data_IF_381985072184
#
_entry.id   IF_381985072184
#
_cell.length_a   1.000
_cell.length_b   1.000
_cell.length_c   1.000
_cell.angle_alpha   90.00
_cell.angle_beta   90.00
_cell.angle_gamma   90.00
#
_symmetry.space_group_name_H-M   'P 1'
#
loop_
_entity.id
_entity.type
_entity.pdbx_description
1 polymer ?
#
# COMPACT_ATOMS: atom_id res chain seq x y z
N UNK A 1 12.23 6.55 -5.83
CA UNK A 1 11.35 5.89 -6.78
C UNK A 1 10.28 4.85 -6.26
N UNK A 2 9.02 4.85 -7.18
CA UNK A 2 7.41 4.42 -6.44
C UNK A 2 7.39 3.02 -7.10
N UNK A 3 6.78 2.18 -6.44
CA UNK A 3 6.34 0.64 -7.05
C UNK A 3 4.92 0.80 -6.88
N UNK A 4 4.55 -0.74 -7.76
CA UNK A 4 3.09 -1.12 -7.62
C UNK A 4 2.78 -1.46 -6.33
N UNK A 5 1.56 -1.58 -6.03
CA UNK A 5 0.86 -2.43 -4.52
C UNK A 5 1.21 -3.73 -4.80
N UNK A 6 0.79 -4.51 -5.78
CA UNK A 6 1.35 -5.85 -6.22
C UNK A 6 2.55 -5.87 -5.36
N UNK A 7 3.49 -5.05 -6.06
CA UNK A 7 5.13 -5.68 -5.69
C UNK A 7 5.21 -5.06 -4.22
N UNK A 8 4.27 -3.87 -3.69
CA UNK A 8 4.71 -3.52 -2.34
C UNK A 8 4.34 -4.71 -1.45
N UNK A 9 2.96 -5.53 -1.63
CA UNK A 9 2.73 -6.79 -1.25
C UNK A 9 3.42 -7.82 -0.88
N UNK A 10 4.20 -7.96 -1.78
CA UNK A 10 5.30 -9.25 -2.44
C UNK A 10 6.40 -8.44 -1.54
N UNK A 11 7.02 -7.63 -1.02
CA UNK A 11 8.03 -7.25 0.16
C UNK A 11 7.07 -7.42 1.28
N UNK A 12 5.74 -7.03 1.78
CA UNK A 12 5.13 -6.82 2.94
C UNK A 12 5.67 -8.63 3.18
N UNK A 13 4.92 -9.79 2.03
CA UNK A 13 5.27 -10.82 2.69
C UNK A 13 6.36 -11.46 3.22
N UNK A 14 7.41 -10.92 2.47
CA UNK A 14 8.52 -11.41 2.83
C UNK A 14 8.83 -10.52 4.04
N UNK A 15 8.36 -9.94 4.44
CA UNK A 15 8.83 -9.53 6.01
C UNK A 15 8.39 -9.95 7.12
N UNK A 16 6.49 -10.86 6.55
CA UNK A 16 5.73 -11.92 7.45
C UNK A 16 4.72 -10.87 7.78
N UNK A 17 4.57 -9.94 7.00
CA UNK A 17 3.17 -8.91 7.31
C UNK A 17 2.08 -9.37 6.39
N UNK A 18 0.86 -9.90 7.20
CA UNK A 18 -0.52 -10.67 6.71
C UNK A 18 -1.14 -9.83 5.37
N UNK A 19 -0.91 -10.21 3.86
CA UNK A 19 -1.90 -9.73 2.73
C UNK A 19 -2.51 -10.65 2.24
N UNK A 20 -3.19 -10.64 1.88
CA UNK A 20 -4.16 -11.44 1.02
C UNK A 20 -3.70 -11.77 -0.23
N UNK A 21 -4.43 -13.10 -0.08
CA UNK A 21 -3.22 -13.59 -1.85
C UNK A 21 -4.16 -12.25 -3.08
N UNK A 22 -3.03 -12.55 -3.68
CA UNK A 22 -3.59 -11.67 -5.02
C UNK A 22 -2.69 -12.23 -6.40
N UNK A 23 -2.91 -11.86 -7.91
CA UNK A 23 -1.70 -12.18 -8.84
C UNK A 23 -2.32 -10.78 -9.78
N UNK A 24 -0.99 -9.96 -10.36
CA UNK A 24 -1.13 -9.45 -11.15
C UNK A 24 -1.39 -9.80 -12.48
N UNK A 25 -1.98 -9.24 -13.37
CA UNK A 25 -2.79 -9.53 -15.01
C UNK A 25 -2.86 -8.70 -15.55
N UNK A 26 -2.15 -8.72 -16.60
CA UNK A 26 -1.66 -7.40 -18.17
C UNK A 26 -2.40 -7.49 -19.30
N UNK A 27 -3.59 -8.71 -19.15
CA UNK A 27 -4.67 -8.65 -20.03
C UNK A 27 -5.52 -9.19 -19.21
N UNK A 28 -6.90 -9.17 -20.06
CA UNK A 28 -8.00 -9.78 -19.61
C UNK A 28 -8.14 -11.33 -19.40
N UNK A 29 -7.83 -11.85 -20.25
CA UNK A 29 -7.45 -13.12 -20.07
C UNK A 29 -6.20 -13.48 -18.62
N UNK A 30 -5.49 -13.16 -18.51
CA UNK A 30 -4.84 -13.49 -17.52
C UNK A 30 -5.56 -12.82 -16.20
N UNK A 31 -6.50 -12.15 -15.67
CA UNK A 31 -7.45 -11.59 -14.79
C UNK A 31 -8.30 -12.53 -14.41
N UNK A 32 -8.70 -13.66 -15.83
CA UNK A 32 -9.70 -14.56 -15.90
C UNK A 32 -8.90 -15.87 -15.05
N UNK A 33 -7.72 -16.12 -15.36
CA UNK A 33 -6.80 -17.37 -14.86
C UNK A 33 -6.42 -16.88 -13.00
N UNK A 34 -5.76 -15.97 -13.02
CA UNK A 34 -5.76 -14.82 -11.61
C UNK A 34 -6.96 -15.92 -10.72
N UNK A 35 -8.03 -15.11 -11.25
CA UNK A 35 -9.34 -15.46 -10.10
C UNK A 35 -9.79 -16.48 -10.44
N UNK A 36 -9.39 -17.58 -11.41
CA UNK A 36 -9.57 -19.40 -11.22
C UNK A 36 -8.61 -19.83 -10.35
N UNK A 37 -7.57 -19.35 -10.58
CA UNK A 37 -6.42 -20.03 -9.71
C UNK A 37 -6.29 -19.53 -8.09
N UNK A 38 -6.59 -18.34 -7.94
CA UNK A 38 -7.06 -18.10 -6.60
C UNK A 38 -8.15 -18.78 -5.70
N UNK A 39 -9.06 -18.85 -6.71
CA UNK A 39 -10.54 -19.59 -6.71
C UNK A 39 -11.43 -18.25 -5.33
N UNK A 40 -12.32 -19.18 -4.78
CA UNK A 40 -13.11 -18.51 -4.05
C UNK A 40 -14.44 -17.93 -4.40
N UNK A 41 -15.35 -17.00 -3.92
CA UNK A 41 -16.48 -16.59 -4.23
C UNK A 41 -16.57 -15.09 -4.68
N UNK A 42 -15.24 -14.17 -4.28
CA UNK A 42 -15.10 -13.17 -4.35
C UNK A 42 -13.81 -12.43 -4.69
N UNK A 43 -13.47 -11.62 -5.40
CA UNK A 43 -12.39 -11.02 -5.64
C UNK A 43 -12.22 -9.29 -6.06
N UNK A 44 -11.44 -8.70 -5.96
CA UNK A 44 -10.94 -7.76 -6.02
C UNK A 44 -10.38 -7.51 -7.52
N UNK A 45 -10.74 -6.66 -8.45
CA UNK A 45 -10.20 -6.20 -9.38
C UNK A 45 -9.52 -4.92 -9.18
N UNK A 46 -7.97 -4.59 -9.20
CA UNK A 46 -7.56 -3.34 -9.01
C UNK A 46 -6.56 -2.48 -9.96
N UNK A 47 -6.99 -1.41 -10.29
CA UNK A 47 -5.84 -0.93 -10.84
C UNK A 47 -4.56 -0.21 -10.30
N UNK A 48 -3.44 -0.88 -11.17
CA UNK A 48 -2.38 -0.81 -10.85
C UNK A 48 -1.59 0.61 -11.21
N UNK A 49 -1.41 1.69 -10.49
CA UNK A 49 -0.60 2.78 -10.98
C UNK A 49 -0.33 3.33 -9.40
N UNK A 50 0.79 4.28 -10.05
CA UNK A 50 1.69 4.84 -8.70
C UNK A 50 1.16 6.35 -8.08
N UNK A 51 -0.34 5.70 -7.68
CA UNK A 51 -0.96 6.86 -7.28
C UNK A 51 -2.70 6.24 -6.01
N UNK A 52 -2.28 7.11 -5.55
CA UNK A 52 -3.81 6.58 -4.26
C UNK A 52 -4.95 6.81 -4.81
N UNK A 53 -5.92 6.52 -3.66
CA UNK A 53 -7.47 7.24 -4.10
C UNK A 53 -8.46 6.52 -5.33
N UNK A 54 -7.56 5.50 -6.10
CA UNK A 54 -7.78 4.57 -7.21
C UNK A 54 -9.51 4.56 -6.50
N UNK A 55 -10.18 3.84 -5.38
CA UNK A 55 -11.32 3.43 -5.55
C UNK A 55 -12.52 4.34 -5.88
N UNK A 56 -12.36 5.93 -5.08
CA UNK A 56 -13.03 6.59 -5.72
C UNK A 56 -12.89 7.28 -6.85
N UNK A 57 -11.80 6.70 -7.55
CA UNK A 57 -11.55 7.02 -9.01
C UNK A 57 -12.11 5.74 -10.11
N UNK A 58 -12.69 5.20 -9.06
CA UNK A 58 -13.12 3.34 -10.28
C UNK A 58 -12.34 2.48 -10.57
N UNK A 59 -11.33 2.69 -9.71
CA UNK A 59 -9.74 1.70 -10.31
C UNK A 59 -9.95 0.55 -9.29
N UNK A 60 -10.94 0.91 -8.23
CA UNK A 60 -10.75 -0.75 -7.33
C UNK A 60 -12.49 -1.20 -7.52
N UNK A 61 -12.63 -2.27 -7.85
CA UNK A 61 -14.06 -2.64 -8.00
C UNK A 61 -14.27 -3.82 -7.38
N UNK A 62 -15.38 -4.66 -6.93
CA UNK A 62 -15.55 -6.36 -6.45
C UNK A 62 -16.20 -6.64 -7.98
N UNK A 63 -15.90 -8.33 -7.71
CA UNK A 63 -16.38 -9.09 -8.59
C UNK A 63 -16.50 -10.22 -7.68
N UNK A 64 -17.74 -10.88 -8.25
CA UNK A 64 -19.10 -11.91 -7.37
C UNK A 64 -18.40 -13.47 -7.96
N UNK A 65 -17.75 -13.45 -9.47
CA UNK A 65 -18.16 -14.52 -10.27
C UNK A 65 -17.00 -14.10 -11.62
N UNK A 66 -15.79 -15.25 -11.72
CA UNK A 66 -15.13 -15.12 -12.51
C UNK A 66 -15.74 -14.01 -14.25
N UNK A 67 -16.86 -13.95 -14.36
CA UNK A 67 -17.10 -13.41 -15.65
C UNK A 67 -17.28 -12.07 -15.40
N UNK A 68 -18.13 -11.77 -13.86
CA UNK A 68 -17.40 -10.46 -13.43
C UNK A 68 -16.04 -9.73 -13.39
N UNK A 69 -15.24 -10.58 -13.11
CA UNK A 69 -13.95 -10.24 -12.97
C UNK A 69 -13.39 -9.57 -14.55
N UNK A 70 -13.60 -10.96 -15.75
CA UNK A 70 -13.42 -10.52 -16.73
C UNK A 70 -14.36 -9.05 -17.30
N UNK A 71 -15.34 -8.93 -17.28
CA UNK A 71 -15.76 -7.38 -17.57
C UNK A 71 -15.55 -6.19 -17.02
N UNK A 72 -14.78 -6.45 -15.73
CA UNK A 72 -14.26 -5.53 -14.95
C UNK A 72 -12.84 -5.18 -15.45
N UNK A 73 -12.37 -6.03 -15.53
CA UNK A 73 -10.56 -6.31 -16.37
C UNK A 73 -10.59 -5.77 -18.10
N UNK A 74 -11.57 -5.72 -18.70
CA UNK A 74 -11.88 -4.56 -20.04
C UNK A 74 -12.18 -3.32 -20.03
N UNK A 75 -12.85 -3.51 -18.64
CA UNK A 75 -13.36 -1.62 -18.09
C UNK A 75 -11.98 -1.23 -18.16
N UNK A 76 -11.36 -1.56 -17.21
CA UNK A 76 -10.09 -1.42 -16.64
C UNK A 76 -9.02 -0.87 -17.37
N UNK A 77 -8.92 -1.64 -18.04
CA UNK A 77 -7.54 -1.94 -18.82
C UNK A 77 -7.17 -0.98 -19.90
N UNK A 78 -6.32 -0.04 -20.10
CA UNK A 78 -6.94 1.03 -21.22
C UNK A 78 -6.90 2.19 -20.74
N UNK A 79 -8.06 1.85 -19.66
CA UNK A 79 -8.78 3.39 -19.03
C UNK A 79 -7.91 4.52 -18.41
N UNK A 80 -7.81 5.52 -18.59
CA UNK A 80 -7.27 6.62 -18.04
C UNK A 80 -7.76 6.86 -16.50
N UNK A 81 -7.83 6.38 -15.32
CA UNK A 81 -7.96 6.55 -14.02
C UNK A 81 -7.34 7.91 -13.58
N UNK A 82 -8.40 8.78 -13.39
CA UNK A 82 -8.21 10.08 -12.69
C UNK A 82 -8.52 9.86 -11.04
N UNK A 83 -7.52 10.08 -10.37
CA UNK A 83 -7.45 10.39 -8.93
C UNK A 83 -6.88 11.74 -8.48
N UNK A 84 -7.44 11.78 -7.33
CA UNK A 84 -6.59 13.43 -6.04
C UNK A 84 -5.01 13.83 -6.73
N UNK A 85 -4.43 12.37 -6.88
CA UNK A 85 -3.19 12.28 -6.63
C UNK A 85 -2.31 12.25 -8.44
N UNK A 86 -3.15 12.00 -9.41
CA UNK A 86 -2.62 11.94 -11.15
C UNK A 86 -3.36 13.27 -11.77
N UNK A 87 -3.74 14.08 -10.81
CA UNK A 87 -4.09 15.37 -12.06
C UNK A 87 -5.24 14.76 -12.89
N UNK A 88 -5.87 15.99 -13.83
CA UNK A 88 -6.67 15.88 -14.79
C UNK A 88 -6.35 15.24 -15.92
N UNK A 89 -5.27 14.69 -16.42
CA UNK A 89 -4.96 13.33 -17.37
C UNK A 89 -4.72 12.26 -17.09
N UNK A 90 -4.99 12.04 -15.63
CA UNK A 90 -4.67 10.53 -14.92
C UNK A 90 -3.76 9.65 -15.66
N UNK A 91 -3.78 8.82 -14.97
CA UNK A 91 -2.72 7.83 -15.37
C UNK A 91 -3.27 6.30 -15.72
N UNK A 92 -2.64 6.24 -17.08
CA UNK A 92 -3.32 4.71 -18.03
C UNK A 92 -3.13 3.49 -17.27
N UNK A 93 -3.85 3.10 -17.47
CA UNK A 93 -4.09 1.50 -16.40
C UNK A 93 -3.77 0.22 -17.64
N UNK A 94 -2.60 -0.11 -17.37
CA UNK A 94 -1.25 -0.66 -18.14
C UNK A 94 -1.74 -2.57 -17.58
N UNK A 95 -1.75 -2.41 -16.17
CA UNK A 95 -2.18 -3.84 -15.37
C UNK A 95 -2.71 -3.63 -13.68
N UNK A 96 -3.26 -5.21 -13.90
CA UNK A 96 -4.62 -4.74 -13.34
C UNK A 96 -3.70 -5.92 -11.44
N UNK A 97 -4.08 -5.91 -10.66
CA UNK A 97 -4.27 -6.40 -9.41
C UNK A 97 -5.54 -7.41 -8.99
N UNK A 98 -5.76 -8.53 -9.47
CA UNK A 98 -6.74 -9.48 -8.81
C UNK A 98 -6.52 -10.13 -7.65
N UNK A 99 -7.57 -9.85 -6.48
CA UNK A 99 -6.89 -10.08 -5.26
C UNK A 99 -8.06 -10.70 -4.70
N UNK A 100 -7.88 -11.86 -3.58
CA UNK A 100 -8.88 -12.01 -2.62
C UNK A 100 -9.85 -11.39 -1.85
N UNK A 101 -11.67 -11.00 -1.90
CA UNK A 101 -12.32 -10.78 -1.16
C UNK A 101 -11.95 -10.41 0.04
N UNK A 102 -11.65 -9.34 0.58
CA UNK A 102 -11.04 -9.30 2.57
C UNK A 102 -12.39 -9.50 3.17
N UNK A 103 -13.10 -10.28 4.78
CA UNK A 103 -13.75 -10.04 5.47
C UNK A 103 -13.17 -8.81 6.77
N UNK A 104 -13.62 -7.54 6.07
CA UNK A 104 -13.50 -5.59 6.44
C UNK A 104 -14.64 -5.72 7.75
N UNK A 105 -14.35 -5.50 8.63
CA UNK A 105 -14.85 -4.87 10.16
C UNK A 105 -14.13 -3.75 10.54
N UNK A 106 -12.60 -3.51 10.78
CA UNK A 106 -13.08 -2.14 10.86
C UNK A 106 -11.34 -1.93 9.66
N UNK A 107 -11.23 -0.88 9.17
CA UNK A 107 -10.13 -0.19 8.84
C UNK A 107 -9.70 0.68 9.53
N UNK A 108 -7.87 0.90 9.46
CA UNK A 108 -7.12 1.46 10.33
C UNK A 108 -6.24 1.89 9.42
N UNK A 109 -5.61 3.29 9.44
CA UNK A 109 -4.08 3.88 8.31
C UNK A 109 -2.86 3.90 9.31
N UNK A 110 -2.22 3.36 8.82
CA UNK A 110 -0.72 3.56 9.02
C UNK A 110 0.45 3.40 8.27
N UNK A 111 1.44 4.23 8.64
CA UNK A 111 2.79 5.23 7.89
C UNK A 111 3.94 5.20 8.62
N UNK A 112 5.09 4.47 8.14
CA UNK A 112 6.44 4.79 8.32
C UNK A 112 7.05 6.01 7.37
N UNK A 113 7.75 7.10 8.10
CA UNK A 113 8.26 8.10 7.10
C UNK A 113 9.63 8.68 7.91
N UNK A 114 10.20 9.02 6.78
CA UNK A 114 11.34 10.30 7.97
C UNK A 114 10.32 11.62 8.00
N UNK A 115 10.58 11.76 9.46
CA UNK A 115 10.01 13.32 9.40
C UNK A 115 11.59 14.28 9.83
N UNK A 116 11.41 15.19 8.74
CA UNK A 116 12.30 16.21 8.30
C UNK A 116 13.00 17.44 9.64
N UNK A 117 11.53 17.11 10.71
CA UNK A 117 11.74 18.46 11.42
C UNK A 117 12.65 17.79 12.55
N UNK A 118 12.56 16.15 13.14
CA UNK A 118 12.51 15.70 13.80
C UNK A 118 13.84 14.98 13.90
N UNK A 119 14.62 15.03 12.38
CA UNK A 119 14.96 13.91 11.71
C UNK A 119 15.19 12.80 12.33
N UNK A 120 13.82 11.57 12.57
CA UNK A 120 13.71 11.00 12.77
C UNK A 120 12.47 9.77 11.88
N UNK A 121 12.82 8.77 11.91
CA UNK A 121 11.48 7.62 11.51
C UNK A 121 10.49 7.92 12.47
N UNK A 122 9.23 8.64 11.63
CA UNK A 122 7.80 8.79 12.19
C UNK A 122 7.43 7.89 11.75
N UNK A 123 6.66 6.66 13.00
CA UNK A 123 5.80 5.59 12.75
C UNK A 123 4.32 6.29 13.10
N UNK A 124 3.20 6.61 11.92
CA UNK A 124 1.95 7.37 11.72
C UNK A 124 0.96 6.21 12.16
N UNK A 125 -0.16 6.38 13.07
CA UNK A 125 -1.27 5.50 12.45
C UNK A 125 -2.67 6.15 13.42
N UNK A 126 -3.70 6.10 12.73
CA UNK A 126 -4.82 6.55 13.04
C UNK A 126 -6.44 5.42 13.10
N UNK A 127 -7.14 6.04 13.61
CA UNK A 127 -8.35 4.91 13.23
C UNK A 127 -9.38 5.07 11.83
N UNK A 128 -8.63 6.03 11.36
CA UNK A 128 -9.54 7.16 9.99
C UNK A 128 -9.06 5.50 8.92
N UNK A 129 -9.23 4.04 8.70
CA UNK A 129 -8.36 3.74 7.46
C UNK A 129 -9.25 3.98 6.85
N UNK A 130 -8.95 3.92 5.12
CA UNK A 130 -9.88 3.96 4.06
C UNK A 130 -10.47 5.46 3.68
N UNK A 131 -9.59 6.39 4.42
CA UNK A 131 -9.38 7.86 3.46
C UNK A 131 -8.63 8.75 3.53
N UNK A 132 -8.48 9.96 3.31
CA UNK A 132 -7.46 10.64 2.44
C UNK A 132 -7.14 11.02 4.23
N UNK A 133 -5.37 10.33 4.61
CA UNK A 133 -5.22 10.72 6.03
C UNK A 133 -4.94 12.23 5.93
N UNK A 134 -4.34 13.19 5.13
CA UNK A 134 -4.23 14.45 4.36
C UNK A 134 -5.49 15.12 5.27
N UNK A 135 -6.00 14.96 4.56
CA UNK A 135 -7.53 15.60 5.18
C UNK A 135 -7.69 15.21 6.81
N UNK A 136 -7.82 14.50 7.10
CA UNK A 136 -7.99 13.61 8.79
C UNK A 136 -6.85 14.66 9.26
N UNK A 137 -5.82 14.50 9.22
CA UNK A 137 -4.49 15.58 10.01
C UNK A 137 -4.96 16.84 10.35
N UNK A 138 -5.41 17.30 8.98
CA UNK A 138 -5.78 18.79 9.34
C UNK A 138 -7.24 19.06 9.90
N UNK A 139 -8.47 18.18 9.49
CA UNK A 139 -9.89 18.23 10.26
C UNK A 139 -9.88 17.75 11.54
N UNK A 140 -8.96 16.67 11.75
CA UNK A 140 -9.11 15.73 13.04
C UNK A 140 -7.56 15.15 14.13
N UNK A 141 -6.79 16.02 13.67
CA UNK A 141 -5.31 16.20 14.43
C UNK A 141 -5.05 15.24 15.69
N UNK A 142 -5.65 15.09 16.51
CA UNK A 142 -6.47 13.97 17.65
C UNK A 142 -6.79 12.58 17.25
N UNK A 143 -6.61 12.32 15.91
CA UNK A 143 -6.83 11.16 15.57
C UNK A 143 -5.45 10.64 14.79
N UNK A 144 -4.71 11.04 14.93
CA UNK A 144 -3.33 11.11 13.96
C UNK A 144 -2.66 10.73 15.36
N UNK A 145 -2.03 9.46 16.02
CA UNK A 145 -1.13 8.98 16.43
C UNK A 145 0.08 8.34 16.09
N UNK A 146 1.22 9.31 16.17
CA UNK A 146 2.56 9.45 16.37
C UNK A 146 3.63 9.22 17.38
N UNK A 147 4.45 7.88 17.21
CA UNK A 147 5.39 8.00 17.45
C UNK A 147 6.83 8.04 17.02
N UNK A 148 7.90 8.88 17.08
CA UNK A 148 9.18 8.66 16.61
C UNK A 148 10.14 7.91 17.49
N UNK A 149 10.74 7.25 16.53
CA UNK A 149 11.49 6.14 16.71
C UNK A 149 12.96 6.51 17.02
N UNK A 150 13.21 5.93 17.78
CA UNK A 150 15.25 5.60 17.97
C UNK A 150 15.97 5.25 17.44
N UNK A 151 17.14 5.45 16.64
CA UNK A 151 17.64 5.10 15.50
C UNK A 151 18.57 3.60 16.24
N UNK A 152 19.27 4.01 17.41
CA UNK A 152 19.87 2.68 18.21
C UNK A 152 19.16 1.19 18.56
N UNK A 153 17.45 1.77 18.93
CA UNK A 153 16.40 0.90 19.63
C UNK A 153 15.53 0.59 18.83
N UNK A 154 15.45 0.90 17.51
CA UNK A 154 14.10 0.68 16.41
C UNK A 154 12.71 0.64 17.10
N UNK A 155 11.68 0.23 16.44
CA UNK A 155 10.44 0.34 17.04
C UNK A 155 10.33 -0.24 18.28
N UNK A 156 9.78 -0.21 19.46
CA UNK A 156 10.06 -0.76 20.90
C UNK A 156 8.59 -1.65 21.08
N UNK A 157 8.46 -2.18 21.99
CA UNK A 157 7.36 -3.29 22.08
C UNK A 157 6.12 -1.70 22.84
N UNK A 158 6.72 -0.90 23.40
CA UNK A 158 6.09 -0.17 24.19
C UNK A 158 5.36 0.74 22.91
N UNK A 159 6.44 1.46 22.23
CA UNK A 159 5.92 2.12 21.06
C UNK A 159 4.90 1.58 20.51
N UNK A 160 4.88 0.51 19.85
CA UNK A 160 3.85 -0.64 18.84
C UNK A 160 2.75 -0.72 19.78
N UNK A 161 2.85 -0.64 21.37
CA UNK A 161 1.43 -0.61 21.72
C UNK A 161 1.02 0.90 21.76
N UNK A 162 1.81 1.29 22.18
CA UNK A 162 0.81 2.90 22.15
C UNK A 162 0.02 3.00 21.15
N UNK A 163 1.18 2.87 19.62
CA UNK A 163 0.20 3.37 18.51
C UNK A 163 -1.57 2.39 18.39
N UNK A 164 -1.06 1.08 18.50
CA UNK A 164 -2.18 0.06 18.65
C UNK A 164 -3.24 0.39 19.84
N UNK A 165 -2.83 0.80 20.65
CA UNK A 165 -4.13 1.54 21.76
C UNK A 165 -4.77 2.65 21.53
N UNK A 166 -3.75 3.76 20.86
CA UNK A 166 -3.91 5.22 20.71
C UNK A 166 -5.11 5.35 19.32
N UNK A 167 -5.14 3.84 18.32
CA UNK A 167 -5.87 3.80 17.21
C UNK A 167 -7.15 2.88 17.66
N UNK A 168 -7.49 2.84 18.98
CA UNK A 168 -8.26 1.67 19.49
C UNK A 168 -8.33 0.69 18.61
N UNK A 169 -6.91 -0.59 18.62
CA UNK A 169 -7.15 -1.66 18.29
C UNK A 169 -7.94 -2.43 19.70
N UNK A 170 -8.90 -3.58 19.15
CA UNK A 170 -9.26 -4.44 20.42
C UNK A 170 -8.31 -5.02 21.11
N UNK A 171 -8.25 -5.50 22.83
CA UNK A 171 -7.49 -5.98 22.99
C UNK A 171 -6.83 -7.24 23.00
N UNK A 172 -7.67 -8.22 21.85
CA UNK A 172 -7.35 -9.58 21.30
C UNK A 172 -6.75 -9.67 20.10
N UNK A 173 -6.49 -8.15 19.95
CA UNK A 173 -5.78 -7.73 18.01
C UNK A 173 -4.39 -7.26 18.44
N UNK A 174 -4.58 -6.46 19.56
CA UNK A 174 -3.28 -5.34 20.06
C UNK A 174 -1.70 -6.40 19.85
N UNK A 175 -1.91 -7.66 20.14
CA UNK A 175 -0.58 -8.28 20.10
C UNK A 175 -0.02 -8.42 18.63
N UNK A 176 -1.07 -8.83 17.75
CA UNK A 176 -0.68 -8.75 16.45
C UNK A 176 -0.33 -7.57 15.83
N UNK A 177 -1.25 -6.75 16.27
CA UNK A 177 -0.89 -5.20 15.68
C UNK A 177 0.29 -4.82 15.94
N UNK A 178 1.06 -5.09 16.96
CA UNK A 178 2.39 -4.41 17.03
C UNK A 178 3.26 -5.07 16.71
N UNK A 179 3.19 -6.57 16.55
CA UNK A 179 4.09 -7.34 15.88
C UNK A 179 4.08 -7.01 14.27
N UNK A 180 3.00 -6.50 13.65
CA UNK A 180 2.84 -5.97 12.17
C UNK A 180 3.86 -4.54 12.22
N UNK A 181 3.65 -3.63 13.28
CA UNK A 181 3.82 -2.25 13.22
C UNK A 181 5.50 -2.44 13.28
N UNK A 182 6.24 -3.34 14.29
CA UNK A 182 7.42 -3.56 14.00
C UNK A 182 7.52 -4.30 12.77
N UNK A 183 7.63 -5.47 12.15
CA UNK A 183 7.42 -5.73 10.53
C UNK A 183 7.52 -4.48 9.73
N UNK A 184 6.56 -3.71 9.87
CA UNK A 184 6.69 -2.78 8.92
C UNK A 184 7.93 -1.87 8.87
N UNK A 185 7.98 -1.11 10.74
CA UNK A 185 9.14 -0.23 10.82
C UNK A 185 10.91 -1.17 10.45
N UNK A 186 10.53 -2.66 10.11
CA UNK A 186 11.82 -3.31 9.72
C UNK A 186 11.59 -3.67 8.19
N UNK A 187 11.02 -3.34 7.76
CA UNK A 187 10.79 -3.17 5.90
C UNK A 187 11.24 -1.59 5.33
N UNK A 188 11.00 -0.71 6.34
CA UNK A 188 11.02 0.72 6.08
C UNK A 188 12.61 0.50 6.40
N UNK A 189 12.78 -0.04 6.94
CA UNK A 189 14.79 0.46 7.33
C UNK A 189 15.77 -0.44 6.27
N UNK A 190 15.19 -1.57 6.02
CA UNK A 190 15.96 -2.79 5.35
C UNK A 190 15.79 -2.62 3.94
N UNK A 191 14.89 -1.86 3.70
CA UNK A 191 14.46 -1.38 2.22
C UNK A 191 14.92 -0.30 1.47
N UNK A 192 15.94 0.49 2.52
CA UNK A 192 15.65 2.16 2.53
C UNK A 192 14.61 2.93 2.00
N UNK A 193 13.22 2.03 2.38
CA UNK A 193 11.99 3.46 1.99
C UNK A 193 11.91 4.36 2.68
N UNK A 194 11.53 5.56 1.95
CA UNK A 194 11.21 6.94 2.14
C UNK A 194 9.57 6.88 2.45
N UNK A 195 8.98 6.37 1.99
CA UNK A 195 7.39 5.96 2.79
C UNK A 195 6.94 4.31 2.56
N UNK A 196 6.04 3.73 3.60
CA UNK A 196 5.46 2.95 3.46
C UNK A 196 4.07 2.83 4.29
N UNK A 197 3.00 2.91 3.72
CA UNK A 197 1.92 2.64 3.66
C UNK A 197 1.19 1.94 3.94
N UNK A 198 0.34 1.83 4.83
CA UNK A 198 -0.96 0.61 4.62
C UNK A 198 -2.21 1.72 4.43
N UNK A 199 -3.22 1.62 3.72
CA UNK A 199 -4.51 2.06 3.81
C UNK A 199 -5.18 1.40 3.03
N UNK A 200 -6.18 0.61 3.43
CA UNK A 200 -6.14 0.81 4.60
C UNK A 200 -5.58 -0.89 5.52
N UNK A 201 -5.49 -0.94 6.81
CA UNK A 201 -5.03 -2.01 7.35
C UNK A 201 -6.21 -1.99 8.10
N UNK A 202 -6.66 -3.34 7.71
CA UNK A 202 -7.55 -4.51 7.82
C UNK A 202 -7.93 -4.82 9.29
N UNK A 203 -8.77 -4.93 10.43
CA UNK A 203 -9.17 -5.90 11.29
C UNK A 203 -10.19 -6.99 10.72
N UNK A 204 -10.43 -7.69 10.88
CA UNK A 204 -11.24 -8.82 10.31
C UNK A 204 -12.19 -9.15 11.23
N UNK A 205 -12.80 -10.17 10.97
CA UNK A 205 -14.18 -10.81 12.19
C UNK A 205 -13.57 -11.98 13.20
N UNK A 206 -12.67 -12.40 12.97
CA UNK A 206 -11.33 -13.29 13.52
C UNK A 206 -10.45 -12.40 14.11
N UNK A 207 -10.20 -10.89 14.35
CA UNK A 207 -9.21 -10.19 15.11
C UNK A 207 -7.96 -10.39 13.95
N UNK A 208 -7.90 -10.72 13.27
CA UNK A 208 -6.60 -10.11 12.18
C UNK A 208 -6.50 -9.80 11.68
N UNK A 209 -5.19 -9.01 12.16
CA UNK A 209 -4.86 -7.81 11.41
C UNK A 209 -4.07 -8.07 9.85
N UNK A 210 -3.97 -7.19 8.79
CA UNK A 210 -4.20 -7.69 7.29
C UNK A 210 -3.82 -6.28 6.99
N UNK A 211 -2.85 -6.17 5.90
CA UNK A 211 -2.55 -4.79 4.81
C UNK A 211 -3.15 -5.21 3.89
N UNK A 212 -4.48 -4.40 3.75
CA UNK A 212 -5.47 -4.68 2.15
C UNK A 212 -5.01 -3.84 1.14
N UNK A 213 -3.87 -3.01 1.25
CA UNK A 213 -2.91 -2.20 0.30
C UNK A 213 -1.55 -1.91 0.79
N UNK A 214 -1.46 -1.48 -0.09
CA UNK A 214 0.46 -0.87 0.34
C UNK A 214 1.11 0.24 -0.67
N UNK A 215 1.52 0.94 -0.08
CA UNK A 215 2.26 2.05 -0.77
C UNK A 215 3.60 2.63 -0.58
N UNK A 216 4.44 2.20 -1.58
CA UNK A 216 5.69 2.27 -0.80
C UNK A 216 6.59 3.30 -2.23
N UNK A 217 7.71 4.25 -1.24
CA UNK A 217 8.61 5.32 -2.00
C UNK A 217 9.77 5.08 -1.34
N UNK A 218 10.61 4.66 -2.20
CA UNK A 218 11.80 4.22 -1.88
C UNK A 218 12.89 5.56 -2.16
N UNK A 219 13.97 5.74 -1.45
CA UNK A 219 15.32 6.66 -1.20
C UNK A 219 16.15 6.50 -2.87
N UNK A 220 15.92 7.30 -4.04
CA UNK A 220 16.34 7.27 -5.03
C UNK A 220 18.21 7.09 -4.77
N UNK A 221 18.25 7.88 -3.54
CA UNK A 221 20.17 7.46 -3.40
C UNK A 221 20.42 6.30 -2.74
N UNK A 222 19.40 5.44 -2.58
CA UNK A 222 19.90 4.46 -1.74
C UNK A 222 19.89 3.39 -2.84
N UNK A 223 19.03 3.59 -3.89
CA UNK A 223 18.84 2.48 -4.83
C UNK A 223 19.94 1.82 -5.27
N UNK A 224 21.45 2.29 -5.23
CA UNK A 224 22.67 1.51 -5.63
C UNK A 224 22.47 -0.12 -5.41
N UNK A 225 22.08 0.11 -3.46
CA UNK A 225 22.54 -1.19 -3.47
C UNK A 225 21.31 -2.19 -2.76
N UNK A 226 19.96 -1.49 -3.76
CA UNK A 226 19.11 -2.72 -3.97
C UNK A 226 18.38 -2.31 -5.46
N UNK A 227 19.50 -3.60 -6.28
CA UNK A 227 19.22 -3.98 -7.56
C UNK A 227 17.99 -4.72 -7.55
N UNK A 228 17.49 -5.27 -6.35
CA UNK A 228 15.83 -6.39 -6.77
C UNK A 228 14.79 -5.26 -6.43
N UNK A 229 15.06 -3.94 -6.05
CA UNK A 229 14.05 -2.71 -5.90
C UNK A 229 13.90 -2.26 -7.07
N UNK A 230 15.19 -1.50 -7.83
CA UNK A 230 15.69 -1.11 -9.02
C UNK A 230 14.52 -1.83 -10.17
N UNK A 231 14.66 -3.40 -9.74
CA UNK A 231 13.82 -4.24 -11.19
C UNK A 231 12.63 -4.50 -11.01
N UNK A 232 12.19 -3.46 -10.26
CA UNK A 232 10.50 -3.18 -10.21
C UNK A 232 10.53 -2.02 -10.70
N UNK A 233 10.77 -0.81 -11.10
CA UNK A 233 10.64 0.57 -11.92
C UNK A 233 9.95 0.18 -12.77
N UNK A 234 8.88 0.89 -12.87
CA UNK A 234 7.70 0.80 -13.97
C UNK A 234 8.13 2.32 -14.62
N UNK A 235 8.85 2.64 -15.60
CA UNK A 235 8.71 3.62 -16.61
C UNK A 235 7.83 4.17 -17.53
N UNK A 236 6.49 3.51 -17.97
CA UNK A 236 5.05 3.91 -17.45
C UNK A 236 4.97 5.16 -16.56
N UNK A 237 4.95 4.71 -15.39
CA UNK A 237 4.19 5.63 -14.55
C UNK A 237 4.88 6.48 -14.25
N UNK A 238 5.87 7.54 -14.92
CA UNK A 238 7.15 8.43 -14.90
C UNK A 238 7.05 9.46 -15.79
N UNK A 239 6.92 10.37 -15.72
CA UNK A 239 7.17 11.70 -16.89
C UNK A 239 8.51 11.14 -17.56
N UNK A 240 8.33 11.13 -19.21
CA UNK A 240 8.70 11.05 -20.40
C UNK A 240 9.99 11.89 -19.99
N UNK A 241 10.45 13.16 -19.38
CA UNK A 241 10.94 14.16 -19.05
C UNK A 241 11.99 14.12 -18.50
N UNK A 242 11.35 13.24 -17.22
CA UNK A 242 11.96 12.55 -15.59
C UNK A 242 13.03 11.55 -16.36
N UNK A 243 12.22 10.96 -16.82
CA UNK A 243 12.85 9.40 -17.69
C UNK A 243 14.30 9.67 -18.06
N UNK A 244 14.34 11.14 -19.36
CA UNK A 244 14.77 11.54 -20.32
C UNK A 244 16.20 11.85 -19.31
N UNK A 245 15.92 12.97 -18.65
CA UNK A 245 16.69 13.60 -17.84
C UNK A 245 17.78 12.49 -16.63
N UNK A 246 16.95 11.43 -16.17
CA UNK A 246 17.44 10.61 -15.40
C UNK A 246 18.77 10.21 -16.19
N UNK A 247 18.73 9.67 -17.34
CA UNK A 247 19.93 9.03 -18.12
C UNK A 247 21.58 9.69 -18.19
N UNK A 248 21.17 11.40 -17.94
CA UNK A 248 22.17 11.83 -17.35
C UNK A 248 22.61 12.40 -16.31
N UNK A 249 22.09 12.22 -15.52
CA UNK A 249 22.15 12.53 -14.14
C UNK A 249 21.60 13.68 -13.78
N UNK A 250 20.37 14.26 -14.53
CA UNK A 250 19.62 15.24 -13.99
C UNK A 250 18.74 15.34 -13.30
N UNK A 251 18.45 14.52 -12.20
CA UNK A 251 17.05 14.32 -11.78
C UNK A 251 17.10 13.49 -10.68
#
# INVERSE_FOLDING_TARGET
MKIHEYQGKEILRSFGVPVPRGIPAFTEQEAVEAAQKLGGPVWVVKAQIHAGGRGKGGGVKLARSVDEVKQLAGQMLGMQLKTHQTGPEGQKVRRLYIEEGADIQKEYYVSVVTDRATQKVAFIASSEGGMDIEEVAHSHPEKIIKVFVDPLKGLTDAQAKELADGIGIPADSTAQAADVFKKLYKCYMDTDASLVEINPLNRDGKGNIIALDAKFNFDSNALFRHPEIVALRDLDEEDPAEIEASKFDLA
#
